data_IF_074648361202
#
_entry.id   IF_074648361202
#
_cell.length_a   1.000
_cell.length_b   1.000
_cell.length_c   1.000
_cell.angle_alpha   90.00
_cell.angle_beta   90.00
_cell.angle_gamma   90.00
#
_symmetry.space_group_name_H-M   'P 1'
#
loop_
_entity.id
_entity.type
_entity.pdbx_description
1 polymer ?
#
# COMPACT_ATOMS: atom_id res chain seq x y z
N UNK A 1 -1.76 2.84 6.96
CA UNK A 1 -0.97 4.13 7.73
C UNK A 1 -1.90 5.10 7.45
N UNK A 2 -2.08 5.39 8.29
CA UNK A 2 -3.21 7.13 8.36
C UNK A 2 -2.13 8.29 8.47
N UNK A 3 -1.85 9.35 8.01
CA UNK A 3 -1.17 9.92 8.04
C UNK A 3 -1.65 11.39 7.97
N UNK A 4 -1.60 12.55 8.99
CA UNK A 4 -1.90 13.57 8.82
C UNK A 4 -0.98 15.08 8.52
N UNK A 5 -1.17 15.57 7.44
CA UNK A 5 -0.22 16.51 6.64
C UNK A 5 -0.51 17.91 6.69
N UNK A 6 -0.18 18.84 6.83
CA UNK A 6 -0.16 20.21 6.57
C UNK A 6 0.09 20.23 5.65
N UNK A 7 -0.53 21.17 4.43
CA UNK A 7 0.07 21.87 3.35
C UNK A 7 -0.57 23.57 3.46
N UNK A 8 0.74 24.54 2.88
CA UNK A 8 0.85 25.77 3.20
C UNK A 8 1.41 26.22 1.89
N UNK A 9 0.74 27.47 1.43
CA UNK A 9 0.99 28.13 0.30
C UNK A 9 1.40 27.69 -1.17
N UNK A 10 2.85 27.61 -1.68
CA UNK A 10 2.33 26.88 -3.10
C UNK A 10 2.41 25.48 -3.31
N UNK A 11 2.14 24.23 -2.57
CA UNK A 11 1.56 22.79 -2.27
C UNK A 11 0.17 22.93 -2.54
N UNK A 12 -0.07 23.65 -1.15
CA UNK A 12 -1.56 24.04 -1.09
C UNK A 12 -2.76 24.96 -2.45
N UNK A 13 -2.11 25.41 -3.04
CA UNK A 13 -2.74 26.04 -3.60
C UNK A 13 -2.06 25.16 -5.29
N UNK A 14 -1.60 24.22 -5.68
CA UNK A 14 -1.31 23.18 -6.49
C UNK A 14 -2.14 22.15 -6.63
N UNK A 15 -2.43 21.75 -5.26
CA UNK A 15 -3.20 20.70 -4.79
C UNK A 15 -4.88 21.28 -4.91
N UNK A 16 -5.26 22.40 -4.91
CA UNK A 16 -6.86 22.94 -4.95
C UNK A 16 -6.79 22.97 -6.56
N UNK A 17 -5.77 23.66 -7.20
CA UNK A 17 -5.76 23.69 -8.81
C UNK A 17 -6.05 22.04 -9.47
N UNK A 18 -5.41 21.62 -8.98
CA UNK A 18 -5.78 20.22 -9.44
C UNK A 18 -6.66 19.42 -9.33
N UNK A 19 -7.84 19.79 -8.30
CA UNK A 19 -9.28 19.83 -8.18
C UNK A 19 -9.95 20.66 -8.66
N UNK A 20 -9.74 21.86 -8.62
CA UNK A 20 -10.77 22.69 -9.80
C UNK A 20 -10.57 22.16 -10.97
N UNK A 21 -9.38 22.16 -11.30
CA UNK A 21 -9.27 21.71 -12.37
C UNK A 21 -9.93 20.36 -13.63
N UNK A 22 -10.43 19.64 -12.14
CA UNK A 22 -11.08 18.17 -12.62
C UNK A 22 -10.01 17.13 -12.67
N UNK A 23 -8.54 17.47 -12.77
CA UNK A 23 -7.58 16.20 -12.52
C UNK A 23 -7.99 15.21 -11.81
N UNK A 24 -8.12 15.55 -10.59
CA UNK A 24 -8.44 14.66 -9.50
C UNK A 24 -10.34 14.65 -8.62
N UNK A 25 -10.34 14.15 -8.39
CA UNK A 25 -12.39 14.04 -7.34
C UNK A 25 -11.81 14.52 -5.89
N UNK A 26 -10.58 14.03 -5.60
CA UNK A 26 -10.56 13.81 -3.59
C UNK A 26 -8.69 14.80 -3.76
N UNK A 27 -8.52 15.06 -2.71
CA UNK A 27 -7.39 16.01 -1.96
C UNK A 27 -6.16 14.80 -2.18
N UNK A 28 -7.13 13.73 -1.13
CA UNK A 28 -5.74 12.36 -0.96
C UNK A 28 -5.65 11.69 -2.44
N UNK A 29 -6.65 11.54 -3.29
CA UNK A 29 -6.18 11.18 -4.89
C UNK A 29 -4.96 12.04 -5.37
N UNK A 30 -4.93 12.97 -5.52
CA UNK A 30 -4.51 13.88 -6.06
C UNK A 30 -2.40 13.62 -5.16
N UNK A 31 -2.56 13.79 -3.87
CA UNK A 31 -1.68 13.20 -2.93
C UNK A 31 -1.00 12.59 -3.14
N UNK A 32 -1.90 11.19 -3.58
CA UNK A 32 -1.28 9.47 -3.61
C UNK A 32 -0.65 9.81 -4.85
N UNK A 33 -1.29 10.60 -6.82
CA UNK A 33 -0.55 10.43 -7.36
C UNK A 33 0.84 11.04 -7.38
N UNK A 34 0.56 12.52 -6.61
CA UNK A 34 1.89 13.02 -6.71
C UNK A 34 3.36 12.57 -6.15
N UNK A 35 3.00 11.39 -4.89
CA UNK A 35 3.60 10.01 -4.04
C UNK A 35 4.08 9.33 -5.40
N UNK A 36 2.92 9.23 -6.31
CA UNK A 36 3.54 7.99 -7.22
C UNK A 36 4.18 8.65 -8.47
N UNK A 37 4.38 9.96 -8.60
CA UNK A 37 4.96 10.58 -9.40
C UNK A 37 6.83 11.04 -9.28
N UNK A 38 6.72 11.37 -7.91
CA UNK A 38 8.05 11.28 -7.19
C UNK A 38 8.65 9.94 -7.20
N UNK A 39 8.05 8.86 -7.24
CA UNK A 39 8.25 7.60 -7.13
C UNK A 39 9.20 7.06 -8.20
N UNK A 40 8.28 7.68 -9.00
CA UNK A 40 9.06 7.27 -10.86
C UNK A 40 10.25 8.50 -10.99
N UNK A 41 10.01 9.50 -10.65
CA UNK A 41 11.21 10.37 -10.73
C UNK A 41 12.53 10.15 -10.36
N UNK A 42 12.46 9.96 -8.86
CA UNK A 42 14.04 9.34 -8.00
C UNK A 42 13.99 7.72 -8.35
N UNK A 43 13.12 7.40 -9.48
CA UNK A 43 13.61 5.95 -9.53
C UNK A 43 13.37 4.83 -8.28
N UNK A 44 12.64 5.11 -7.64
CA UNK A 44 12.20 4.38 -5.89
C UNK A 44 11.75 2.99 -6.52
N UNK A 45 11.04 3.01 -7.51
CA UNK A 45 10.15 1.93 -8.24
C UNK A 45 11.02 1.55 -9.44
N UNK A 46 12.45 0.92 -9.33
CA UNK A 46 13.15 0.34 -10.73
C UNK A 46 12.00 -0.63 -11.45
N UNK A 47 11.56 -1.57 -10.93
CA UNK A 47 10.50 -2.25 -11.80
C UNK A 47 9.54 -2.76 -10.61
N UNK A 48 8.29 -3.37 -11.79
CA UNK A 48 7.39 -3.79 -11.25
C UNK A 48 7.72 -5.12 -10.77
N UNK A 49 8.90 -6.06 -10.57
CA UNK A 49 9.06 -6.91 -10.06
C UNK A 49 9.63 -6.72 -8.39
N UNK A 50 10.05 -5.59 -8.42
CA UNK A 50 11.33 -4.72 -6.98
C UNK A 50 9.96 -4.45 -6.40
N UNK A 51 8.99 -3.58 -7.05
CA UNK A 51 7.52 -3.48 -6.37
C UNK A 51 6.77 -4.62 -5.57
N UNK A 52 6.55 -5.21 -6.99
CA UNK A 52 6.16 -6.95 -5.80
C UNK A 52 6.89 -7.23 -4.88
N UNK A 53 7.88 -7.39 -4.88
CA UNK A 53 9.14 -8.02 -4.20
C UNK A 53 9.38 -7.41 -2.71
N UNK A 54 9.07 -5.85 -2.71
CA UNK A 54 8.63 -5.33 -1.71
C UNK A 54 7.42 -5.01 -0.98
N UNK A 55 6.34 -4.94 -1.92
CA UNK A 55 4.81 -5.12 -1.24
C UNK A 55 4.94 -6.63 -0.70
N UNK A 56 5.17 -8.19 -1.11
CA UNK A 56 4.84 -9.55 -0.37
C UNK A 56 5.91 -9.30 0.72
N UNK A 57 7.09 -8.50 0.73
CA UNK A 57 8.15 -8.98 2.09
C UNK A 57 6.96 -7.80 3.22
N UNK A 58 6.79 -6.55 2.64
CA UNK A 58 5.40 -6.20 3.67
C UNK A 58 4.60 -6.71 4.33
N UNK A 59 4.04 -7.31 3.58
CA UNK A 59 2.62 -8.68 3.77
C UNK A 59 3.17 -9.27 4.90
N UNK A 60 4.29 -10.32 3.89
CA UNK A 60 4.18 -11.01 5.03
C UNK A 60 5.07 -10.76 6.56
N UNK A 61 5.71 -9.78 6.17
CA UNK A 61 6.12 -9.02 8.06
C UNK A 61 5.15 -8.31 8.60
N UNK A 62 3.72 -7.86 8.28
CA UNK A 62 2.69 -7.84 9.00
C UNK A 62 1.93 -9.18 9.16
N UNK A 63 1.61 -10.27 8.50
CA UNK A 63 0.92 -11.40 8.99
C UNK A 63 1.69 -12.36 9.73
N UNK A 64 3.16 -12.32 9.61
CA UNK A 64 4.12 -12.48 11.21
C UNK A 64 3.78 -11.70 12.24
N UNK A 65 3.63 -9.94 12.21
CA UNK A 65 3.35 -9.50 13.42
C UNK A 65 2.16 -9.75 13.80
N UNK A 66 0.80 -10.12 13.03
CA UNK A 66 -0.54 -10.64 13.44
C UNK A 66 -0.88 -11.66 13.98
N UNK A 67 0.23 -12.85 13.66
CA UNK A 67 0.69 -14.08 14.13
C UNK A 67 1.14 -13.88 15.56
N UNK A 68 1.79 -13.57 15.52
CA UNK A 68 2.78 -13.12 16.78
C UNK A 68 1.88 -12.55 18.06
N UNK A 69 0.72 -11.36 17.65
CA UNK A 69 -0.01 -10.71 17.96
C UNK A 69 -1.04 -11.99 18.43
N UNK A 70 -1.56 -12.78 17.98
CA UNK A 70 -2.51 -14.04 18.41
C UNK A 70 -3.32 -14.16 17.73
N UNK A 71 -3.18 -13.14 16.78
CA UNK A 71 -4.62 -12.78 15.23
C UNK A 71 -4.20 -13.77 14.14
N UNK A 72 -4.63 -14.96 14.65
CA UNK A 72 -3.96 -15.58 13.42
C UNK A 72 -4.03 -17.11 13.93
N UNK A 73 -4.08 -18.44 13.30
CA UNK A 73 -3.91 -19.74 13.77
C UNK A 73 -3.37 -20.29 12.42
N UNK A 74 -1.52 -20.54 12.85
CA UNK A 74 -1.09 -20.83 11.73
C UNK A 74 -1.12 -23.03 11.66
N UNK A 75 -1.46 -22.73 10.33
CA UNK A 75 -2.10 -24.29 10.39
C UNK A 75 -1.28 -25.09 9.68
N UNK A 76 -0.87 -26.32 9.98
CA UNK A 76 -0.28 -26.95 9.07
C UNK A 76 -0.22 -27.54 7.93
N UNK A 77 0.04 -27.90 6.49
CA UNK A 77 -0.56 -28.41 5.91
C UNK A 77 -1.27 -29.65 5.94
N UNK A 78 -1.27 -30.52 6.60
CA UNK A 78 -2.03 -31.36 7.25
C UNK A 78 -3.25 -31.42 7.84
N UNK A 79 -3.24 -30.12 8.38
CA UNK A 79 -4.00 -29.39 9.27
C UNK A 79 -5.53 -28.76 8.18
N UNK A 80 -4.82 -27.67 7.27
CA UNK A 80 -5.41 -27.18 5.95
C UNK A 80 -5.77 -28.25 5.10
N UNK A 81 -5.60 -29.26 4.97
CA UNK A 81 -6.24 -30.58 4.09
C UNK A 81 -7.24 -31.38 4.41
N UNK A 82 -7.23 -31.57 5.83
CA UNK A 82 -8.20 -32.08 6.71
C UNK A 82 -8.77 -30.86 7.44
N UNK A 83 -8.94 -29.62 7.40
CA UNK A 83 -10.41 -28.36 7.72
C UNK A 83 -11.17 -27.74 6.04
N UNK A 84 -10.38 -28.12 5.12
CA UNK A 84 -10.93 -27.10 4.06
C UNK A 84 -11.47 -28.55 2.88
N UNK A 85 -11.02 -29.74 3.15
CA UNK A 85 -11.27 -31.03 2.14
C UNK A 85 -10.50 -31.11 0.62
N UNK A 86 -9.01 -30.22 0.58
CA UNK A 86 -8.39 -30.45 -0.56
C UNK A 86 -7.62 -31.52 -1.16
N UNK A 87 -8.73 -32.25 -1.81
CA UNK A 87 -8.45 -33.64 -2.60
C UNK A 87 -7.40 -33.72 -4.13
N UNK A 88 -6.47 -33.90 -3.92
CA UNK A 88 -5.89 -33.82 -5.51
C UNK A 88 -6.32 -34.21 -6.34
#
# INVERSE_FOLDING_TARGET
>A
METLIKLEGVPEEVLLLLLEEGYFKTKTEAIRAGLLGLGKEYNLLKSPEELEERLVAMKVKRLEEETKAGKGKVLSEEEVRKKYGFKE
#
